data_IF_148227823103
#
_entry.id   IF_148227823103
#
_cell.length_a   1.000
_cell.length_b   1.000
_cell.length_c   1.000
_cell.angle_alpha   90.00
_cell.angle_beta   90.00
_cell.angle_gamma   90.00
#
_symmetry.space_group_name_H-M   'P 1'
#
loop_
_entity.id
_entity.type
_entity.pdbx_description
1 polymer ?
#
# COMPACT_ATOMS: atom_id res chain seq x y z
N UNK A 1 6.21 14.24 -17.77
CA UNK A 1 5.33 12.74 -18.02
C UNK A 1 4.35 13.92 -18.57
N UNK A 2 3.42 12.99 -19.44
CA UNK A 2 2.37 13.68 -20.09
C UNK A 2 0.84 13.41 -19.43
N UNK A 3 0.42 14.69 -19.25
CA UNK A 3 -0.98 14.68 -18.68
C UNK A 3 -1.59 13.63 -19.15
N UNK A 4 -2.21 12.95 -20.12
CA UNK A 4 -3.17 12.02 -20.73
C UNK A 4 -2.10 10.59 -20.02
N UNK A 5 -1.36 10.59 -19.69
CA UNK A 5 -1.18 9.20 -19.12
C UNK A 5 -0.98 9.22 -17.59
N UNK A 6 -0.76 10.30 -17.13
CA UNK A 6 -1.04 10.19 -15.64
C UNK A 6 -2.34 9.93 -15.49
N UNK A 7 -3.46 10.96 -15.79
CA UNK A 7 -5.08 10.55 -15.70
C UNK A 7 -5.13 9.13 -16.12
N UNK A 8 -4.68 8.66 -17.28
CA UNK A 8 -4.82 7.08 -17.12
C UNK A 8 -4.65 6.10 -15.82
N UNK A 9 -3.06 6.50 -15.46
CA UNK A 9 -2.84 5.95 -14.13
C UNK A 9 -3.48 6.04 -13.07
N UNK A 10 -4.08 6.82 -13.14
CA UNK A 10 -5.83 7.34 -11.96
C UNK A 10 -6.59 6.21 -12.45
N UNK A 11 -7.33 6.11 -13.47
CA UNK A 11 -8.47 5.44 -14.20
C UNK A 11 -8.23 3.85 -13.79
N UNK A 12 -7.00 3.58 -14.04
CA UNK A 12 -6.57 2.21 -13.88
C UNK A 12 -6.26 1.44 -12.40
N UNK A 13 -5.85 2.72 -11.75
CA UNK A 13 -5.80 2.41 -10.41
C UNK A 13 -7.54 2.39 -9.69
N UNK A 14 -7.93 3.20 -10.20
CA UNK A 14 -9.25 3.65 -9.58
C UNK A 14 -10.35 1.67 -9.98
N UNK A 15 -10.29 1.35 -11.15
CA UNK A 15 -10.73 0.02 -11.88
C UNK A 15 -10.27 -0.70 -11.04
N UNK A 16 -9.03 -0.66 -10.37
CA UNK A 16 -8.67 -2.64 -9.34
C UNK A 16 -9.03 -1.98 -7.94
N UNK A 17 -8.87 -0.58 -7.36
CA UNK A 17 -9.54 -0.45 -5.80
C UNK A 17 -11.08 -0.69 -5.66
N UNK A 18 -11.77 -0.18 -6.91
CA UNK A 18 -13.50 0.19 -6.62
C UNK A 18 -14.05 -1.66 -6.12
N UNK A 19 -13.39 -2.54 -6.84
CA UNK A 19 -13.90 -3.68 -6.93
C UNK A 19 -13.70 -4.60 -5.71
N UNK A 20 -12.11 -4.03 -4.77
CA UNK A 20 -11.83 -4.13 -3.52
C UNK A 20 -13.08 -3.16 -2.35
N UNK A 21 -12.75 -1.80 -3.10
CA UNK A 21 -14.23 -1.48 -1.81
C UNK A 21 -15.31 -1.68 -2.01
N UNK A 22 -16.30 -2.75 -2.74
CA UNK A 22 -17.44 -2.98 -2.98
C UNK A 22 -17.14 -4.52 -2.52
N UNK A 23 -16.06 -5.14 -2.69
CA UNK A 23 -15.79 -6.45 -2.01
C UNK A 23 -15.77 -6.15 -0.39
N UNK A 24 -15.29 -5.30 0.24
CA UNK A 24 -15.68 -4.37 1.73
C UNK A 24 -16.57 -4.38 2.35
N UNK A 25 -17.20 -3.32 1.26
CA UNK A 25 -19.10 -3.10 1.41
C UNK A 25 -19.45 -4.46 1.74
N UNK A 26 -19.64 -5.13 0.86
CA UNK A 26 -20.72 -6.39 1.24
C UNK A 26 -20.08 -7.38 2.40
N UNK A 27 -18.80 -7.07 2.57
CA UNK A 27 -18.58 -8.11 4.33
C UNK A 27 -18.94 -7.33 5.21
N UNK A 28 -18.37 -5.25 5.16
CA UNK A 28 -18.63 -4.98 6.39
C UNK A 28 -20.07 -4.18 6.49
N UNK A 29 -20.44 -3.57 5.55
CA UNK A 29 -21.63 -3.24 5.19
C UNK A 29 -21.12 -1.39 5.51
N UNK A 30 -22.64 -0.92 5.69
CA UNK A 30 -22.52 0.68 5.20
C UNK A 30 -21.37 1.53 6.26
N UNK A 31 -20.81 1.42 7.47
CA UNK A 31 -19.81 1.80 8.28
C UNK A 31 -18.50 2.15 7.28
N UNK A 32 -18.09 1.02 6.55
CA UNK A 32 -17.03 0.71 5.73
C UNK A 32 -17.25 2.05 4.61
N UNK A 33 -18.32 1.74 3.84
CA UNK A 33 -18.49 3.02 2.83
C UNK A 33 -18.43 4.32 3.38
N UNK A 34 -19.41 4.65 4.52
CA UNK A 34 -19.42 6.06 5.05
C UNK A 34 -17.86 6.34 5.89
N UNK A 35 -17.06 5.52 5.79
CA UNK A 35 -15.56 5.10 5.92
C UNK A 35 -14.51 6.06 4.86
N UNK A 36 -14.88 4.89 3.72
CA UNK A 36 -14.26 5.38 2.70
C UNK A 36 -14.76 6.55 1.99
N UNK A 37 -16.00 7.18 1.72
CA UNK A 37 -16.03 8.44 1.41
C UNK A 37 -15.81 9.76 2.18
N UNK A 38 -15.30 9.45 3.42
CA UNK A 38 -14.66 10.76 4.63
C UNK A 38 -13.28 10.31 4.53
N UNK A 39 -12.84 9.52 3.94
CA UNK A 39 -11.04 9.36 3.24
C UNK A 39 -11.13 10.40 1.87
N UNK A 40 -11.80 9.67 1.00
CA UNK A 40 -11.69 10.18 -0.42
C UNK A 40 -12.14 12.08 -0.08
N UNK A 41 -12.94 12.37 0.63
CA UNK A 41 -13.47 13.43 0.69
C UNK A 41 -12.54 14.19 1.59
N UNK A 42 -11.98 14.23 2.59
CA UNK A 42 -10.59 14.19 3.34
C UNK A 42 -9.43 14.54 2.41
N UNK A 43 -9.04 13.43 1.41
CA UNK A 43 -8.41 13.70 0.63
C UNK A 43 -7.99 14.83 -0.74
N UNK A 44 -9.48 14.61 -0.94
CA UNK A 44 -10.12 15.99 -2.19
C UNK A 44 -9.72 17.28 -1.48
N UNK A 45 -10.40 17.63 -0.46
CA UNK A 45 -10.30 19.06 0.34
C UNK A 45 -8.79 19.43 1.07
N UNK A 46 -8.01 18.49 1.26
CA UNK A 46 -6.57 18.33 1.64
C UNK A 46 -5.79 19.20 0.54
N UNK A 47 -5.70 17.84 -0.53
CA UNK A 47 -5.61 18.81 -1.55
C UNK A 47 -5.73 19.96 -2.33
N UNK A 48 -7.04 20.50 -2.80
CA UNK A 48 -7.90 21.63 -2.57
C UNK A 48 -7.19 22.37 -2.19
N UNK A 49 -6.78 22.83 -0.72
CA UNK A 49 -6.43 23.86 0.45
C UNK A 49 -5.07 23.83 -0.40
N UNK A 50 -4.32 22.67 -0.39
CA UNK A 50 -3.05 22.91 -0.81
C UNK A 50 -2.53 23.46 -1.82
N UNK A 51 -2.91 23.19 -3.04
CA UNK A 51 -2.95 23.63 -3.86
C UNK A 51 -3.26 25.39 -4.27
N UNK A 52 -4.55 25.64 -3.16
CA UNK A 52 -4.67 26.98 -3.65
C UNK A 52 -4.11 27.80 -2.39
N UNK A 53 -3.36 27.40 -1.22
CA UNK A 53 -2.07 27.85 -0.83
C UNK A 53 -1.01 28.26 -1.61
N UNK A 54 -1.06 26.74 -2.45
CA UNK A 54 0.66 26.97 -3.13
C UNK A 54 0.57 27.69 -4.30
N UNK A 55 -0.76 28.59 -4.82
CA UNK A 55 -1.19 29.16 -5.51
C UNK A 55 -0.85 28.44 -7.59
N UNK A 56 -1.51 27.24 -7.02
CA UNK A 56 -1.77 25.97 -8.53
C UNK A 56 -3.04 26.33 -8.95
N UNK A 57 -3.31 25.83 -9.84
CA UNK A 57 -4.85 25.35 -10.16
C UNK A 57 -4.52 23.51 -10.56
N UNK A 58 -6.18 23.19 -9.78
CA UNK A 58 -6.34 22.24 -10.05
C UNK A 58 -6.31 21.56 -11.00
N UNK A 59 -5.88 20.03 -11.11
CA UNK A 59 -5.77 19.51 -12.81
C UNK A 59 -6.49 17.99 -12.75
N UNK A 60 -6.69 17.63 -13.47
CA UNK A 60 -7.21 16.15 -13.30
C UNK A 60 -5.99 15.24 -12.81
N UNK A 61 -4.95 15.73 -13.04
CA UNK A 61 -3.85 14.37 -12.50
C UNK A 61 -3.90 14.81 -10.99
N UNK A 62 -4.55 15.81 -10.31
CA UNK A 62 -4.57 16.04 -8.73
C UNK A 62 -5.68 14.99 -8.35
N UNK A 63 -6.56 14.41 -9.45
CA UNK A 63 -7.18 13.70 -8.73
C UNK A 63 -6.68 12.19 -8.66
N UNK A 64 -5.40 12.17 -7.98
CA UNK A 64 -5.24 10.76 -7.92
C UNK A 64 -5.20 10.79 -6.53
N UNK A 65 -4.88 12.16 -5.89
CA UNK A 65 -5.30 12.20 -4.34
C UNK A 65 -6.26 10.92 -3.57
N UNK A 66 -7.49 11.35 -4.70
CA UNK A 66 -9.26 9.78 -4.68
C UNK A 66 -8.18 8.72 -4.28
N UNK A 67 -7.19 8.12 -5.14
CA UNK A 67 -6.71 6.50 -4.98
C UNK A 67 -6.01 6.28 -4.10
N UNK A 68 -5.01 7.51 -3.49
CA UNK A 68 -4.41 7.07 -1.91
C UNK A 68 -5.28 8.07 -0.86
N UNK A 69 -5.91 8.30 -0.94
CA UNK A 69 -7.23 8.40 -0.02
C UNK A 69 -7.88 6.92 0.08
N UNK A 70 -8.42 6.62 -0.85
CA UNK A 70 -8.65 5.08 -1.05
C UNK A 70 -8.15 3.95 -0.74
N UNK A 71 -6.87 4.24 -1.13
CA UNK A 71 -5.99 3.02 -0.41
C UNK A 71 -6.13 2.71 0.98
N UNK A 72 -5.57 4.53 2.02
CA UNK A 72 -5.84 4.36 3.00
C UNK A 72 -7.31 3.66 3.80
N UNK A 73 -8.21 4.29 3.29
CA UNK A 73 -9.27 3.47 3.55
C UNK A 73 -9.72 1.94 3.60
N UNK A 74 -8.84 1.44 2.38
CA UNK A 74 -8.78 -0.43 2.06
C UNK A 74 -7.54 -0.94 3.49
N UNK A 75 -6.70 -0.11 3.91
CA UNK A 75 -5.38 -0.17 4.66
C UNK A 75 -6.62 -0.73 5.99
N UNK A 76 -6.97 0.02 6.43
CA UNK A 76 -8.00 0.37 7.56
C UNK A 76 -8.51 -0.86 8.42
N UNK A 77 -9.18 -1.07 9.30
CA UNK A 77 -10.54 -1.76 9.67
C UNK A 77 -11.65 -1.58 9.83
N UNK A 78 -12.23 -1.90 9.07
CA UNK A 78 -13.80 -2.05 8.82
C UNK A 78 -14.76 -0.89 9.64
N UNK A 79 -14.09 -0.95 11.04
CA UNK A 79 -14.68 -0.18 11.93
C UNK A 79 -14.19 0.73 12.86
N UNK A 80 -13.08 1.28 12.02
CA UNK A 80 -12.52 2.52 12.13
C UNK A 80 -13.31 3.56 12.20
N UNK A 81 -12.51 4.23 13.53
CA UNK A 81 -13.36 5.79 13.88
C UNK A 81 -12.98 6.52 12.73
N UNK A 82 -14.28 7.35 12.34
CA UNK A 82 -14.07 8.37 11.16
C UNK A 82 -13.41 9.35 11.52
N UNK A 83 -13.31 9.66 12.63
CA UNK A 83 -12.11 10.65 12.90
C UNK A 83 -10.60 10.59 12.98
N UNK A 84 -10.24 8.92 13.69
CA UNK A 84 -8.97 8.65 12.99
C UNK A 84 -8.58 8.49 11.62
N UNK A 85 -9.45 7.92 10.88
CA UNK A 85 -9.52 7.86 9.41
C UNK A 85 -9.39 9.54 8.71
N UNK A 86 -10.14 10.38 9.27
CA UNK A 86 -9.70 11.83 8.78
C UNK A 86 -8.55 12.56 8.75
N UNK A 87 -8.16 12.19 10.05
CA UNK A 87 -6.92 12.26 10.94
C UNK A 87 -5.93 12.14 9.90
N UNK A 88 -5.79 10.84 9.54
CA UNK A 88 -4.76 9.76 9.09
C UNK A 88 -5.06 10.22 7.47
N UNK A 89 -5.80 10.30 6.99
CA UNK A 89 -5.96 10.90 5.20
C UNK A 89 -5.21 12.40 5.41
N UNK A 90 -5.31 13.35 5.93
CA UNK A 90 -5.08 14.86 6.26
C UNK A 90 -3.47 14.73 6.80
N UNK A 91 -3.36 14.10 7.32
CA UNK A 91 -1.64 13.51 7.63
C UNK A 91 -0.66 13.34 6.65
N UNK A 92 -1.36 11.62 5.77
CA UNK A 92 -0.64 10.93 4.47
C UNK A 92 -0.93 12.73 3.32
N UNK A 93 -1.98 13.12 3.15
CA UNK A 93 -2.30 14.33 1.78
C UNK A 93 -1.11 15.57 2.11
N UNK A 94 -1.54 16.37 3.60
CA UNK A 94 -0.54 17.60 3.86
C UNK A 94 1.15 17.44 3.85
N UNK A 95 1.18 16.00 5.07
CA UNK A 95 2.39 16.32 5.72
C UNK A 95 3.42 15.75 4.95
N UNK A 96 2.73 14.00 4.71
CA UNK A 96 3.87 13.62 3.65
C UNK A 96 3.95 13.63 1.81
N UNK A 97 2.71 14.26 1.56
CA UNK A 97 2.95 14.96 0.20
C UNK A 97 3.38 16.20 0.01
N UNK A 98 1.80 16.92 0.61
CA UNK A 98 1.79 18.91 0.06
C UNK A 98 3.14 19.74 0.48
N UNK A 99 3.83 19.23 1.93
CA UNK A 99 4.84 19.56 2.76
C UNK A 99 6.25 19.55 1.93
N UNK A 100 6.20 18.24 1.04
CA UNK A 100 7.80 18.16 0.41
C UNK A 100 7.78 18.58 -1.04
N UNK A 101 6.49 19.42 -1.65
CA UNK A 101 6.65 19.92 -2.73
C UNK A 101 5.15 19.53 -3.62
N UNK A 102 4.75 18.38 -3.20
CA UNK A 102 2.87 17.67 -3.78
C UNK A 102 3.91 16.76 -4.68
N UNK A 103 2.98 16.56 -5.65
CA UNK A 103 3.07 15.01 -6.57
C UNK A 103 4.67 15.08 -7.26
N UNK A 104 4.65 16.06 -7.93
CA UNK A 104 6.10 16.27 -8.38
C UNK A 104 7.68 15.78 -7.72
N UNK A 105 7.42 16.01 -6.39
CA UNK A 105 8.08 15.99 -5.63
C UNK A 105 7.59 15.01 -4.09
N UNK A 106 7.37 13.72 -4.75
CA UNK A 106 6.86 12.96 -3.60
C UNK A 106 7.88 11.94 -3.09
N UNK A 107 8.08 12.06 -1.79
CA UNK A 107 9.39 11.67 -1.25
C UNK A 107 8.86 10.25 -0.53
N UNK A 108 7.86 9.97 0.16
CA UNK A 108 6.94 9.31 0.95
C UNK A 108 5.89 8.74 -0.10
N UNK A 109 4.39 7.57 0.54
CA UNK A 109 3.76 7.05 -0.08
C UNK A 109 2.81 7.78 0.89
N UNK A 110 1.89 8.56 0.46
CA UNK A 110 1.03 9.07 0.93
C UNK A 110 0.45 8.15 2.20
N UNK A 111 -0.04 6.91 1.42
CA UNK A 111 -0.83 6.14 2.19
C UNK A 111 0.07 5.36 3.02
N UNK A 112 0.91 4.83 2.85
CA UNK A 112 2.15 4.09 3.79
C UNK A 112 2.63 5.65 5.02
N UNK A 113 2.96 6.41 4.97
CA UNK A 113 2.99 7.60 5.98
C UNK A 113 1.78 7.80 6.77
N UNK A 114 0.73 7.72 6.14
CA UNK A 114 -0.72 7.73 6.78
C UNK A 114 -0.95 6.49 8.09
N UNK A 115 -0.85 5.52 7.17
CA UNK A 115 -0.99 3.97 7.97
C UNK A 115 0.39 4.24 9.15
N UNK A 116 1.11 4.64 9.09
CA UNK A 116 2.34 4.30 9.93
C UNK A 116 2.00 5.69 10.96
N UNK A 117 1.78 6.45 11.16
CA UNK A 117 0.89 7.67 11.58
C UNK A 117 -0.20 6.95 12.61
N UNK A 118 -1.08 6.32 11.91
CA UNK A 118 -1.90 5.82 12.48
C UNK A 118 -1.95 4.51 13.21
N UNK A 119 -0.71 3.64 12.91
CA UNK A 119 -0.08 2.79 13.88
C UNK A 119 0.85 3.19 15.27
N UNK A 120 1.11 4.52 15.22
CA UNK A 120 2.19 4.59 16.16
C UNK A 120 1.10 5.37 17.11
N UNK A 121 0.19 6.13 16.48
CA UNK A 121 -0.96 6.88 17.89
C UNK A 121 -2.10 6.10 17.80
N UNK A 122 -3.18 5.32 17.05
CA UNK A 122 -4.10 4.75 17.67
C UNK A 122 -3.86 3.03 17.08
N UNK A 123 -2.26 2.61 17.44
CA UNK A 123 -2.47 0.94 16.96
C UNK A 123 -3.22 0.16 17.75
N UNK A 124 -3.62 0.44 18.44
CA UNK A 124 -5.08 -1.04 19.20
C UNK A 124 -6.34 -0.82 18.55
N UNK A 125 -6.62 0.18 17.92
CA UNK A 125 -7.52 0.50 16.88
C UNK A 125 -7.69 0.21 15.49
N UNK A 126 -6.07 0.09 15.15
CA UNK A 126 -5.82 0.04 13.98
C UNK A 126 -5.47 -1.63 13.98
N UNK A 127 -5.32 -2.38 14.70
CA UNK A 127 -4.89 -3.80 14.84
C UNK A 127 -6.04 -5.06 15.53
N UNK A 128 -7.03 -3.98 15.57
CA UNK A 128 -8.27 -4.79 15.81
C UNK A 128 -9.32 -4.64 15.00
N UNK A 129 -9.90 -6.04 14.28
CA UNK A 129 -10.63 -6.17 13.31
C UNK A 129 -12.22 -6.63 13.55
N UNK A 130 -13.34 -6.25 12.52
CA UNK A 130 -14.34 -6.69 12.86
C UNK A 130 -14.37 -9.03 12.45
N UNK A 131 -14.70 -9.04 12.77
CA UNK A 131 -14.97 -10.70 12.10
C UNK A 131 -15.83 -10.80 10.58
N UNK A 132 -15.17 -11.44 9.50
CA UNK A 132 -15.84 -11.64 8.32
C UNK A 132 -17.60 -11.34 8.81
N UNK A 133 -17.75 -10.85 7.57
CA UNK A 133 -19.26 -10.80 7.13
C UNK A 133 -20.06 -10.06 8.57
N UNK A 134 -19.50 -9.26 9.16
CA UNK A 134 -19.88 -8.44 10.80
C UNK A 134 -20.25 -7.41 9.84
N UNK A 135 -21.79 -7.19 9.16
CA UNK A 135 -22.05 -5.96 8.82
C UNK A 135 -22.50 -4.84 9.99
N UNK A 136 -21.83 -3.96 9.79
CA UNK A 136 -21.80 -2.79 11.08
C UNK A 136 -23.03 -1.56 10.41
N UNK A 137 -23.92 -0.72 11.04
CA UNK A 137 -24.52 0.25 10.67
C UNK A 137 -23.29 1.40 10.93
N UNK A 138 -23.94 2.54 10.71
CA UNK A 138 -23.24 3.34 10.40
C UNK A 138 -23.13 4.50 11.99
N UNK A 139 -23.37 4.25 12.50
CA UNK A 139 -22.85 4.42 14.32
C UNK A 139 -22.96 3.28 15.22
N UNK A 140 -22.97 2.09 14.73
CA UNK A 140 -22.42 0.94 15.41
C UNK A 140 -21.13 0.58 15.44
N UNK A 141 -20.31 0.39 17.25
CA UNK A 141 -19.23 0.13 17.25
C UNK A 141 -19.75 -1.52 16.99
N UNK A 142 -19.01 -2.62 16.45
CA UNK A 142 -18.48 -3.92 16.24
C UNK A 142 -18.41 -4.57 17.83
N UNK A 143 -19.21 -5.37 18.20
CA UNK A 143 -19.30 -6.11 19.09
C UNK A 143 -18.18 -6.49 19.87
N UNK A 144 -17.79 -7.80 18.78
CA UNK A 144 -16.66 -8.54 18.64
C UNK A 144 -15.97 -8.37 17.68
N UNK A 145 -14.72 -7.63 18.25
CA UNK A 145 -13.69 -7.62 17.40
C UNK A 145 -12.15 -8.70 17.93
N UNK A 146 -11.81 -9.21 16.66
CA UNK A 146 -10.85 -10.15 16.82
C UNK A 146 -9.66 -9.60 16.05
N UNK A 147 -8.43 -10.30 16.49
CA UNK A 147 -7.11 -10.23 16.21
C UNK A 147 -7.32 -10.64 14.81
N UNK A 148 -6.32 -10.44 14.19
CA UNK A 148 -6.03 -10.50 12.10
C UNK A 148 -5.45 -11.99 12.43
N UNK A 149 -5.77 -12.85 11.25
CA UNK A 149 -5.35 -14.23 10.65
C UNK A 149 -3.87 -13.62 10.62
N UNK A 150 -3.25 -12.52 10.41
CA UNK A 150 -1.84 -12.20 9.97
C UNK A 150 -1.66 -12.18 11.61
N UNK A 151 -1.85 -11.61 12.70
CA UNK A 151 -1.38 -11.78 13.80
C UNK A 151 -1.27 -13.22 14.46
N UNK A 152 -2.72 -13.82 14.59
CA UNK A 152 -2.32 -15.63 14.93
C UNK A 152 -1.48 -16.02 14.04
N UNK A 153 -1.02 -15.64 12.91
CA UNK A 153 -0.30 -16.75 12.52
C UNK A 153 1.42 -16.07 12.65
N UNK A 154 1.20 -14.84 12.72
CA UNK A 154 2.94 -14.51 13.36
C UNK A 154 3.48 -14.62 14.48
N UNK A 155 2.41 -15.23 15.52
CA UNK A 155 2.31 -15.65 16.79
C UNK A 155 2.49 -17.32 17.03
N UNK A 156 1.80 -17.72 16.82
CA UNK A 156 1.47 -19.09 16.65
C UNK A 156 1.83 -20.16 15.29
N UNK A 157 2.66 -19.45 13.94
CA UNK A 157 2.79 -20.18 13.13
C UNK A 157 1.57 -21.00 12.50
N UNK A 158 0.35 -21.36 12.98
CA UNK A 158 -0.55 -21.83 12.24
C UNK A 158 -1.82 -21.14 11.65
N UNK A 159 -2.45 -21.51 10.84
CA UNK A 159 -3.69 -20.48 10.03
C UNK A 159 -4.82 -21.32 10.48
N UNK A 160 -5.84 -20.32 10.71
CA UNK A 160 -7.01 -21.07 11.48
C UNK A 160 -8.10 -21.39 10.19
N UNK A 161 -8.03 -20.83 8.91
CA UNK A 161 -8.64 -20.56 7.56
C UNK A 161 -8.18 -21.52 6.44
N UNK A 162 -9.29 -21.83 6.09
CA UNK A 162 -8.91 -22.88 4.82
C UNK A 162 -8.28 -22.21 3.29
N UNK A 163 -7.18 -22.86 2.58
CA UNK A 163 -6.68 -21.85 1.42
C UNK A 163 -8.09 -21.69 0.46
N UNK A 164 -9.27 -21.97 0.91
CA UNK A 164 -10.66 -21.58 0.07
C UNK A 164 -10.75 -19.78 0.93
N UNK A 165 -11.01 -20.14 1.59
CA UNK A 165 -11.87 -18.55 2.55
C UNK A 165 -10.26 -17.89 2.68
N UNK A 166 -9.26 -17.95 2.78
CA UNK A 166 -7.88 -16.89 2.07
C UNK A 166 -8.06 -16.76 0.79
N UNK A 167 -8.42 -17.50 -0.24
CA UNK A 167 -8.95 -16.81 -1.15
C UNK A 167 -10.04 -15.87 -1.99
N UNK A 168 -10.83 -16.57 -1.30
CA UNK A 168 -12.30 -15.47 -1.01
C UNK A 168 -11.69 -13.79 -0.22
N UNK A 169 -11.50 -14.13 0.78
CA UNK A 169 -11.06 -13.17 1.84
C UNK A 169 -12.01 -13.47 2.91
N UNK A 170 -12.62 -14.18 3.14
CA UNK A 170 -13.23 -14.69 4.38
C UNK A 170 -12.09 -14.75 5.38
N UNK A 171 -11.65 -13.80 5.76
CA UNK A 171 -10.98 -14.17 7.30
C UNK A 171 -10.45 -12.63 7.78
N UNK A 172 -10.64 -12.04 8.57
CA UNK A 172 -10.41 -11.00 9.75
C UNK A 172 -8.79 -10.53 9.40
N UNK A 173 -8.99 -9.20 8.74
CA UNK A 173 -7.60 -8.41 8.49
C UNK A 173 -8.33 -7.66 7.78
N UNK A 174 -7.03 -6.07 7.31
CA UNK A 174 -7.83 -4.91 6.58
C UNK A 174 -8.14 -5.06 5.19
N UNK A 175 -9.09 -4.56 4.93
CA UNK A 175 -10.62 -4.26 4.25
C UNK A 175 -10.33 -4.80 2.77
N UNK A 176 -8.99 -4.41 2.30
CA UNK A 176 -8.45 -4.02 1.22
C UNK A 176 -7.65 -5.22 1.20
N UNK A 177 -7.02 -5.98 1.76
CA UNK A 177 -6.19 -7.14 1.60
C UNK A 177 -6.45 -8.50 1.79
N UNK A 178 -7.80 -8.32 2.17
CA UNK A 178 -8.18 -9.91 2.88
C UNK A 178 -8.94 -10.60 1.37
N UNK A 179 -8.99 -9.82 0.04
CA UNK A 179 -9.40 -10.60 -0.85
C UNK A 179 -8.25 -10.40 -2.05
N UNK A 180 -7.83 -11.86 -1.80
CA UNK A 180 -6.49 -12.53 -2.47
C UNK A 180 -7.09 -12.51 -4.04
N UNK A 181 -7.56 -13.48 -3.86
CA UNK A 181 -8.19 -12.99 -5.78
C UNK A 181 -8.03 -11.89 -6.26
N UNK A 182 -8.92 -10.95 -5.98
CA UNK A 182 -9.06 -9.19 -6.30
C UNK A 182 -7.64 -9.01 -6.86
N UNK A 183 -6.87 -9.15 -5.61
CA UNK A 183 -5.56 -8.31 -5.57
C UNK A 183 -4.44 -9.49 -6.88
N UNK A 184 -4.32 -10.28 -7.39
CA UNK A 184 -4.01 -10.91 -8.11
C UNK A 184 -4.27 -10.49 -9.57
N UNK A 185 -5.44 -10.05 -9.74
CA UNK A 185 -6.22 -9.54 -10.85
C UNK A 185 -5.63 -8.16 -10.68
N UNK A 186 -6.24 -7.81 -9.80
CA UNK A 186 -5.37 -6.04 -9.82
C UNK A 186 -3.56 -6.04 -10.22
N UNK A 187 -2.78 -6.82 -9.99
CA UNK A 187 -1.64 -7.18 -9.99
C UNK A 187 -1.19 -7.04 -11.42
N UNK A 188 -2.13 -8.23 -12.51
CA UNK A 188 -1.87 -8.53 -13.23
C UNK A 188 -2.25 -7.87 -14.33
N UNK A 189 -3.31 -7.06 -14.31
CA UNK A 189 -3.90 -6.04 -14.68
C UNK A 189 -2.88 -4.44 -14.71
N UNK A 190 -2.36 -4.19 -13.76
CA UNK A 190 -1.29 -3.24 -12.93
C UNK A 190 0.14 -3.41 -13.98
N UNK A 191 0.55 -4.42 -13.85
CA UNK A 191 1.76 -4.56 -14.68
C UNK A 191 1.78 -4.82 -15.70
N UNK A 192 0.53 -5.25 -16.32
CA UNK A 192 -0.04 -6.01 -17.82
C UNK A 192 0.07 -4.27 -18.36
N UNK A 193 -0.35 -3.38 -17.95
CA UNK A 193 -0.81 -1.72 -18.48
C UNK A 193 0.42 -1.13 -17.86
N UNK A 194 1.54 -1.35 -17.24
CA UNK A 194 2.82 -0.62 -17.27
C UNK A 194 2.12 0.68 -16.41
N UNK A 195 1.40 0.06 -15.24
CA UNK A 195 1.52 1.39 -14.15
C UNK A 195 2.12 1.47 -13.22
N UNK A 196 2.29 0.26 -12.53
CA UNK A 196 2.91 0.31 -11.59
C UNK A 196 4.78 -0.51 -11.54
N UNK A 197 5.67 -0.08 -10.71
CA UNK A 197 6.58 -0.97 -11.50
C UNK A 197 6.95 -2.33 -11.52
N UNK A 198 6.53 -2.82 -12.54
CA UNK A 198 6.91 -4.96 -11.89
C UNK A 198 8.55 -5.00 -11.35
N UNK A 199 9.29 -4.35 -11.33
CA UNK A 199 10.57 -4.51 -10.52
C UNK A 199 10.55 -4.56 -9.46
N UNK A 200 9.72 -3.84 -8.75
CA UNK A 200 9.59 -3.52 -7.72
C UNK A 200 8.25 -4.30 -7.28
N UNK A 201 7.51 -4.84 -7.51
CA UNK A 201 6.28 -6.14 -7.15
C UNK A 201 6.96 -7.35 -7.22
N UNK A 202 8.11 -8.06 -8.43
CA UNK A 202 8.74 -9.17 -8.17
C UNK A 202 9.80 -8.97 -7.45
N UNK A 203 10.24 -7.88 -7.30
CA UNK A 203 11.37 -7.61 -6.08
C UNK A 203 10.80 -8.37 -4.76
N UNK A 204 9.36 -7.79 -4.30
CA UNK A 204 8.49 -7.92 -2.74
C UNK A 204 8.28 -9.12 -2.81
N UNK A 205 7.25 -9.68 -3.56
CA UNK A 205 7.26 -11.34 -3.65
C UNK A 205 8.38 -12.00 -3.55
N UNK A 206 9.65 -11.75 -4.50
CA UNK A 206 10.49 -12.78 -4.50
C UNK A 206 11.39 -12.77 -2.89
N UNK A 207 11.13 -11.56 -2.54
CA UNK A 207 12.33 -11.31 -1.30
C UNK A 207 11.35 -11.69 -0.02
N UNK A 208 10.07 -11.80 0.12
CA UNK A 208 9.23 -12.17 1.34
C UNK A 208 9.27 -13.81 0.68
N UNK A 209 9.30 -14.47 -0.37
CA UNK A 209 9.21 -15.38 -0.63
C UNK A 209 10.64 -16.49 -0.07
N UNK A 210 11.86 -15.39 -0.58
CA UNK A 210 12.87 -16.00 -0.17
C UNK A 210 12.84 -16.71 1.36
N UNK A 211 12.63 -15.28 2.26
CA UNK A 211 12.90 -15.37 3.50
C UNK A 211 11.69 -16.25 4.15
N UNK A 212 10.56 -16.74 3.81
CA UNK A 212 9.73 -17.16 4.41
C UNK A 212 10.53 -18.46 3.93
N UNK A 213 10.88 -19.30 3.08
CA UNK A 213 11.63 -20.26 2.23
C UNK A 213 13.12 -20.74 3.28
N UNK A 214 13.28 -19.83 3.53
CA UNK A 214 14.93 -19.52 4.70
C UNK A 214 14.46 -19.79 5.86
N UNK A 215 13.33 -18.74 6.68
CA UNK A 215 13.45 -18.96 7.64
C UNK A 215 11.59 -19.31 8.28
N UNK A 216 11.80 -20.31 8.09
CA UNK A 216 9.93 -20.47 7.75
C UNK A 216 9.27 -20.37 9.48
N UNK A 217 8.15 -19.99 8.82
CA UNK A 217 7.42 -19.20 10.52
C UNK A 217 6.19 -20.84 10.77
N UNK A 218 6.32 -21.85 9.79
CA UNK A 218 5.92 -23.12 10.31
C UNK A 218 6.95 -24.10 9.69
N UNK A 219 6.14 -25.54 10.36
CA UNK A 219 7.76 -26.71 10.25
C UNK A 219 7.62 -27.04 8.36
N UNK A 220 6.61 -26.70 7.52
CA UNK A 220 6.00 -26.60 6.07
C UNK A 220 6.86 -25.42 5.56
N UNK A 221 8.02 -25.45 4.78
CA UNK A 221 8.41 -24.60 4.33
C UNK A 221 7.72 -23.74 3.07
N UNK A 222 7.13 -24.95 2.22
CA UNK A 222 5.35 -24.42 1.08
C UNK A 222 4.81 -23.78 2.13
N UNK A 223 3.99 -23.80 3.02
CA UNK A 223 2.72 -23.42 3.37
C UNK A 223 3.30 -22.10 4.18
N UNK A 224 4.94 -21.96 5.00
CA UNK A 224 5.29 -20.57 5.43
C UNK A 224 5.45 -19.84 4.18
N UNK A 225 5.95 -19.84 2.59
CA UNK A 225 5.64 -19.38 1.78
C UNK A 225 4.63 -18.53 1.25
N UNK A 226 3.53 -19.42 1.14
CA UNK A 226 2.02 -19.45 0.79
C UNK A 226 1.50 -18.51 2.16
N UNK A 227 1.27 -18.35 3.71
CA UNK A 227 0.88 -17.97 4.02
C UNK A 227 1.46 -16.49 4.07
N UNK A 228 3.18 -16.04 4.24
CA UNK A 228 3.47 -15.61 4.30
C UNK A 228 3.19 -14.30 3.42
N UNK A 229 2.77 -14.65 2.06
CA UNK A 229 2.82 -13.87 0.81
C UNK A 229 1.55 -13.32 0.90
N UNK A 230 -0.08 -13.86 1.58
CA UNK A 230 -1.16 -13.65 1.66
C UNK A 230 -1.35 -12.95 3.16
N UNK A 231 -0.71 -12.98 3.78
CA UNK A 231 -0.67 -12.67 5.12
C UNK A 231 -0.30 -11.03 5.57
N UNK A 232 -0.30 -10.44 6.63
CA UNK A 232 0.48 -9.24 6.58
C UNK A 232 0.49 -7.91 5.32
N UNK A 233 -0.59 -7.75 4.92
CA UNK A 233 -0.68 -7.25 4.01
C UNK A 233 0.32 -7.12 2.46
N UNK A 234 0.25 -8.07 2.74
CA UNK A 234 1.93 -8.43 1.89
C UNK A 234 1.48 -7.96 0.26
N UNK A 235 0.42 -8.59 -0.01
CA UNK A 235 0.19 -8.68 -1.87
C UNK A 235 -0.49 -7.09 -2.03
N UNK A 236 -1.32 -6.49 -1.27
CA UNK A 236 -1.53 -5.09 -0.94
C UNK A 236 -0.56 -4.14 -0.95
N UNK A 237 0.12 -4.32 -0.24
CA UNK A 237 1.17 -3.04 0.08
C UNK A 237 1.46 -2.98 -1.46
N UNK A 238 2.67 -4.28 -1.92
CA UNK A 238 3.46 -4.88 -3.04
C UNK A 238 2.60 -4.13 -4.60
N UNK A 239 1.51 -4.16 -3.98
CA UNK A 239 0.85 -3.25 -5.78
C UNK A 239 0.44 -1.97 -5.48
N UNK A 240 -0.19 -1.58 -4.21
CA UNK A 240 -0.31 -0.02 -4.17
C UNK A 240 0.47 0.77 -3.64
N UNK A 241 1.85 0.34 -3.11
CA UNK A 241 2.71 0.47 -2.10
C UNK A 241 4.25 0.87 -2.06
N UNK A 242 4.59 -0.09 -2.26
CA UNK A 242 5.68 -0.53 -2.90
C UNK A 242 6.27 -0.18 -4.13
N UNK A 243 5.47 -0.53 -5.18
CA UNK A 243 5.29 -0.35 -6.86
C UNK A 243 4.82 0.93 -7.04
N UNK A 244 4.64 1.59 -6.47
CA UNK A 244 4.12 3.21 -7.13
C UNK A 244 5.11 3.51 -7.77
N UNK A 245 5.05 4.05 -8.71
CA UNK A 245 5.85 4.32 -9.54
C UNK A 245 6.36 6.31 -9.18
N UNK A 246 5.63 6.74 -8.30
CA UNK A 246 5.61 8.33 -7.97
C UNK A 246 7.20 8.14 -6.71
N UNK A 247 7.12 6.76 -6.16
CA UNK A 247 7.84 6.39 -4.83
C UNK A 247 8.75 5.54 -5.45
N UNK A 248 8.95 4.71 -6.37
CA UNK A 248 10.05 3.43 -6.46
C UNK A 248 11.16 4.59 -7.67
N UNK A 249 11.88 3.52 -7.31
CA UNK A 249 12.76 3.51 -8.94
C UNK A 249 12.43 3.44 -10.05
N UNK A 250 12.87 4.22 -11.14
CA UNK A 250 12.59 4.13 -12.50
C UNK A 250 12.98 2.98 -13.36
N UNK A 251 14.59 2.45 -13.15
CA UNK A 251 14.92 1.62 -13.75
C UNK A 251 14.44 0.35 -12.82
N UNK A 252 14.00 -0.65 -13.87
CA UNK A 252 13.72 -2.17 -13.27
C UNK A 252 14.61 -2.87 -12.27
N UNK A 253 15.73 -2.52 -12.46
CA UNK A 253 16.59 -2.96 -11.52
C UNK A 253 16.77 -2.69 -10.58
N UNK A 254 16.90 -1.40 -10.20
CA UNK A 254 17.16 -0.70 -8.81
C UNK A 254 15.72 -0.83 -8.14
N UNK A 255 14.50 -1.10 -8.84
CA UNK A 255 13.12 -1.51 -8.53
C UNK A 255 13.22 -2.40 -7.58
N UNK A 256 13.65 -3.56 -8.01
CA UNK A 256 13.71 -4.87 -7.55
C UNK A 256 14.18 -4.76 -6.65
N UNK A 257 15.76 -4.50 -6.81
CA UNK A 257 16.29 -4.63 -5.28
C UNK A 257 15.66 -3.64 -3.95
N UNK A 258 15.29 -2.52 -4.56
CA UNK A 258 14.25 -1.70 -4.06
C UNK A 258 13.25 -2.49 -2.89
N UNK A 259 12.37 -3.37 -3.40
CA UNK A 259 11.07 -4.13 -3.24
C UNK A 259 11.59 -5.35 -2.54
N UNK A 260 12.89 -5.98 -2.73
CA UNK A 260 13.47 -6.63 -2.56
C UNK A 260 14.27 -6.69 -1.06
N UNK A 261 14.37 -5.19 -0.66
CA UNK A 261 14.81 -5.33 0.51
C UNK A 261 13.93 -4.90 1.94
N UNK A 262 12.87 -4.19 1.05
CA UNK A 262 11.97 -3.86 1.94
C UNK A 262 11.07 -5.34 2.50
N UNK A 263 10.90 -5.88 1.25
CA UNK A 263 10.36 -7.57 1.80
C UNK A 263 11.02 -7.79 2.72
N UNK A 264 12.54 -8.29 2.79
CA UNK A 264 13.28 -8.70 4.05
C UNK A 264 13.47 -7.95 4.90
N UNK A 265 13.23 -6.85 5.47
CA UNK A 265 13.45 -6.28 6.30
C UNK A 265 11.80 -6.56 6.80
N UNK A 266 10.44 -6.34 6.51
CA UNK A 266 9.43 -6.54 6.39
C UNK A 266 9.62 -7.77 7.36
N UNK A 267 10.41 -9.08 6.81
CA UNK A 267 9.73 -9.66 7.18
C UNK A 267 10.62 -10.61 8.52
N UNK A 268 12.15 -9.43 8.87
CA UNK A 268 13.02 -9.74 10.13
C UNK A 268 11.78 -9.11 11.13
N UNK A 269 11.34 -7.56 10.86
CA UNK A 269 10.41 -7.32 11.75
C UNK A 269 9.69 -7.98 12.06
N UNK A 270 8.61 -8.92 11.18
CA UNK A 270 7.60 -9.69 11.73
C UNK A 270 8.34 -10.67 12.58
N UNK A 271 8.98 -11.56 12.05
CA UNK A 271 9.85 -12.50 13.04
C UNK A 271 10.65 -12.09 14.73
N UNK A 272 11.09 -10.74 14.64
CA UNK A 272 11.27 -10.00 15.37
C UNK A 272 10.51 -9.48 16.40
N UNK A 273 9.17 -9.04 15.92
CA UNK A 273 7.89 -8.20 16.74
C UNK A 273 6.86 -9.05 16.89
N UNK A 274 6.86 -10.09 16.27
CA UNK A 274 5.33 -10.82 15.78
C UNK A 274 4.64 -9.87 15.11
N UNK A 275 4.53 -8.16 15.15
CA UNK A 275 3.97 -7.19 14.72
C UNK A 275 3.47 -7.44 13.50
N UNK A 276 1.93 -7.58 12.92
CA UNK A 276 1.57 -7.15 11.64
C UNK A 276 1.78 -6.26 10.60
N UNK A 277 1.36 -6.81 9.02
CA UNK A 277 1.38 -5.20 8.50
C UNK A 277 2.89 -4.02 8.53
N UNK A 278 3.78 -5.34 8.84
CA UNK A 278 5.16 -4.69 8.95
C UNK A 278 5.60 -3.72 7.42
N UNK A 279 5.75 -4.52 6.41
CA UNK A 279 5.59 -3.97 4.91
C UNK A 279 5.50 -2.42 4.79
N UNK A 280 4.49 -2.49 5.32
CA UNK A 280 3.97 -0.73 5.29
C UNK A 280 5.23 0.13 5.81
N UNK A 281 5.60 -0.57 7.03
CA UNK A 281 6.50 0.32 8.26
C UNK A 281 7.79 0.06 7.61
N UNK A 282 8.34 -0.84 6.96
CA UNK A 282 9.32 -1.15 6.03
C UNK A 282 9.54 -0.03 4.71
N UNK A 283 8.74 0.27 3.99
CA UNK A 283 8.14 1.08 3.12
C UNK A 283 8.92 2.39 3.36
N UNK A 284 8.37 3.23 4.52
CA UNK A 284 8.18 4.84 5.12
C UNK A 284 10.20 4.23 5.81
N UNK A 285 10.17 3.26 5.98
CA UNK A 285 11.79 3.55 6.81
C UNK A 285 12.77 3.52 5.52
N UNK A 286 12.55 2.52 4.28
CA UNK A 286 13.35 2.57 3.46
C UNK A 286 12.68 3.82 2.15
N UNK A 287 12.60 4.82 2.92
CA UNK A 287 12.91 6.11 1.77
C UNK A 287 13.89 6.49 0.72
N UNK A 288 14.38 6.53 2.51
CA UNK A 288 15.98 7.24 2.45
C UNK A 288 16.56 6.70 1.36
N UNK A 289 16.47 5.25 1.20
CA UNK A 289 17.14 3.98 0.05
C UNK A 289 16.67 4.40 -1.19
N UNK A 290 15.50 4.74 -1.63
CA UNK A 290 14.92 4.96 -3.01
C UNK A 290 14.96 6.34 -3.41
N UNK A 291 14.96 7.26 -2.54
CA UNK A 291 15.60 8.31 -2.62
C UNK A 291 17.61 8.15 -3.36
N UNK A 292 17.83 7.29 -2.80
CA UNK A 292 19.63 6.82 -2.91
C UNK A 292 19.52 6.21 -4.39
N UNK A 293 18.64 5.51 -4.86
CA UNK A 293 18.46 4.44 -5.97
C UNK A 293 18.21 5.94 -7.10
N UNK A 294 17.22 6.99 -7.38
CA UNK A 294 17.12 8.01 -7.60
C UNK A 294 17.95 8.68 -8.15
N UNK A 295 18.65 9.34 -7.37
CA UNK A 295 19.55 9.90 -7.02
C UNK A 295 21.30 9.32 -7.89
N UNK A 296 21.56 7.95 -7.95
CA UNK A 296 22.48 7.23 -8.93
C UNK A 296 21.78 6.96 -10.47
N UNK A 297 20.47 6.79 -10.29
CA UNK A 297 19.89 6.52 -11.74
C UNK A 297 19.89 8.16 -12.22
N UNK A 298 19.72 9.33 -11.88
CA UNK A 298 19.41 10.56 -12.32
C UNK A 298 21.42 10.99 -12.88
N UNK A 299 22.52 10.37 -12.06
CA UNK A 299 23.40 10.37 -12.59
C UNK A 299 24.18 9.85 -13.64
N UNK A 300 23.85 8.69 -13.44
CA UNK A 300 24.18 7.68 -14.60
C UNK A 300 23.32 7.82 -16.21
N UNK A 301 21.88 8.98 -15.82
CA UNK A 301 21.61 9.10 -17.35
C UNK A 301 22.08 10.56 -17.78
N UNK A 302 22.81 11.43 -16.52
CA UNK A 302 23.39 12.13 -16.78
C UNK A 302 24.43 12.08 -17.56
N UNK A 303 25.88 11.23 -17.64
CA UNK A 303 27.14 10.90 -17.83
C UNK A 303 26.67 9.79 -19.36
N UNK A 304 25.78 9.17 -19.17
CA UNK A 304 24.81 8.54 -20.81
C UNK A 304 25.02 10.25 -21.90
N UNK A 305 24.10 10.69 -21.24
CA UNK A 305 23.77 11.80 -22.19
C UNK A 305 25.17 13.16 -22.36
N UNK A 306 26.42 12.80 -21.77
CA UNK A 306 27.41 13.78 -21.64
C UNK A 306 28.07 12.70 -22.78
N UNK A 307 28.12 11.16 -22.41
CA UNK A 307 28.93 10.38 -23.88
C UNK A 307 28.61 10.45 -25.10
N UNK A 308 27.26 10.52 -24.87
CA UNK A 308 26.55 10.93 -26.35
C UNK A 308 26.51 11.97 -27.19
N UNK A 309 26.78 12.84 -26.34
CA UNK A 309 26.95 14.36 -27.29
C UNK A 309 28.54 14.39 -27.21
N UNK A 310 29.42 13.75 -26.43
CA UNK A 310 30.94 13.75 -27.28
C UNK A 310 31.35 12.95 -28.17
N UNK A 311 30.18 11.69 -28.39
CA UNK A 311 30.49 10.56 -29.83
C UNK A 311 29.58 11.61 -30.65
N UNK A 312 28.64 12.64 -30.55
CA UNK A 312 28.14 13.08 -31.82
C UNK A 312 28.66 14.47 -32.38
N UNK A 313 30.01 14.49 -31.76
CA UNK A 313 30.99 15.86 -31.81
C UNK A 313 32.16 15.22 -32.67
N UNK A 314 32.45 14.07 -32.38
CA UNK A 314 33.58 13.67 -33.15
C UNK A 314 33.18 12.63 -34.17
#
# INVERSE_FOLDING_TARGET
MNQKKESRIWLDEMITLLPLALMAFFYYGVHFAVMAAVCVFTGLAAEFAALRLMHREFTADDLMCTSDALIIALMFPAVMDYKIAFLAVLFGSVVAKNVFGGRRNMIFSPAAAAYVFTLTSWGRELLMYPSPHAHTGIAEKAKDLVVSASHTFNMTGKMEYSDFEILMGNFSGPCGAVSIMLLVIAAAMLIFRKDISAGAFIGTISGTAVFAFITPMIADRSDSVKYSLVTNMVLFAAIYIVSDRRTAPKKSYYAFFYGFFIAVASYILIITTAQENTIVLATVLFTPAAMGFRMLEHKIEQAEKEQAKEEAVR
#
